data_IF_417345217667
#
_entry.id   IF_417345217667
#
_cell.length_a   1.000
_cell.length_b   1.000
_cell.length_c   1.000
_cell.angle_alpha   90.00
_cell.angle_beta   90.00
_cell.angle_gamma   90.00
#
_symmetry.space_group_name_H-M   'P 1'
#
loop_
_entity.id
_entity.type
_entity.pdbx_description
1 polymer ?
#
# COMPACT_ATOMS: atom_id res chain seq x y z
N UNK A 1 6.39 34.68 8.20
CA UNK A 1 6.38 32.90 7.64
C UNK A 1 6.03 31.95 8.78
N UNK A 2 4.85 31.12 7.82
CA UNK A 2 4.07 29.89 8.16
C UNK A 2 4.95 28.78 8.35
N UNK A 3 5.09 27.83 8.61
CA UNK A 3 5.91 26.37 8.68
C UNK A 3 4.93 25.36 9.13
N UNK A 4 4.71 24.29 8.37
CA UNK A 4 3.84 23.21 8.43
C UNK A 4 5.06 21.68 8.68
N UNK A 5 5.00 20.73 9.91
CA UNK A 5 5.46 19.39 9.48
C UNK A 5 5.10 18.88 8.40
N UNK A 6 5.39 18.32 7.30
CA UNK A 6 5.17 17.36 6.64
C UNK A 6 5.16 15.76 7.10
N UNK A 7 4.15 14.18 6.88
CA UNK A 7 4.39 13.48 7.38
C UNK A 7 5.93 12.91 6.67
N UNK A 8 6.51 12.93 7.51
CA UNK A 8 8.00 11.90 6.74
C UNK A 8 8.65 10.82 7.30
N UNK A 9 7.25 9.56 7.88
CA UNK A 9 7.49 8.76 8.20
C UNK A 9 6.73 7.65 7.70
N UNK A 10 6.90 6.17 7.13
CA UNK A 10 6.32 5.31 7.42
C UNK A 10 6.94 3.73 8.06
N UNK A 11 5.66 3.48 8.88
CA UNK A 11 5.96 2.54 9.55
C UNK A 11 7.30 2.84 10.30
N UNK A 12 7.15 3.93 11.47
CA UNK A 12 8.21 4.35 12.01
C UNK A 12 10.12 4.70 10.82
N UNK A 13 10.02 4.37 9.57
CA UNK A 13 11.20 4.21 9.31
C UNK A 13 11.25 5.96 8.79
N UNK A 14 12.02 7.04 8.10
CA UNK A 14 12.14 7.83 7.91
C UNK A 14 11.71 7.49 6.25
N UNK A 15 10.97 8.87 4.88
CA UNK A 15 10.85 8.47 4.09
C UNK A 15 11.77 9.51 3.14
N UNK A 16 12.23 9.44 2.21
CA UNK A 16 13.01 10.08 1.31
C UNK A 16 12.47 10.59 0.19
N UNK A 17 12.45 11.75 0.06
CA UNK A 17 11.76 12.39 -1.20
C UNK A 17 12.40 13.31 -1.94
N UNK A 18 12.38 13.03 -3.26
CA UNK A 18 13.03 13.84 -4.45
C UNK A 18 12.75 14.86 -5.29
N UNK A 19 10.92 14.45 -4.98
CA UNK A 19 9.95 15.14 -5.90
C UNK A 19 8.77 15.98 -4.99
N UNK A 20 8.58 17.30 -4.42
CA UNK A 20 7.25 17.60 -3.80
C UNK A 20 6.38 18.27 -4.65
N UNK A 21 5.15 17.91 -4.72
CA UNK A 21 3.95 18.70 -5.36
C UNK A 21 3.07 19.37 -4.48
N UNK A 22 3.08 20.34 -4.42
CA UNK A 22 2.24 21.35 -4.20
C UNK A 22 0.77 21.23 -4.69
N UNK A 23 -0.54 21.07 -4.17
CA UNK A 23 -1.66 21.52 -4.97
C UNK A 23 -2.50 22.34 -4.31
N UNK A 24 -2.61 23.64 -4.68
CA UNK A 24 -4.07 24.63 -4.09
C UNK A 24 -5.03 24.48 -3.92
N UNK A 25 -5.77 24.18 -2.47
CA UNK A 25 -7.29 23.68 -3.12
C UNK A 25 -8.00 24.54 -2.92
N UNK A 26 -8.04 25.80 -2.39
CA UNK A 26 -8.96 27.07 -2.27
C UNK A 26 -8.20 28.00 -1.96
N UNK A 27 -8.79 29.70 -2.57
CA UNK A 27 -7.89 30.65 -2.78
C UNK A 27 -8.96 31.60 -1.40
N UNK A 28 -8.28 32.48 -0.93
CA UNK A 28 -8.87 33.15 0.03
C UNK A 28 -10.51 33.96 -0.65
N UNK A 29 -10.64 34.31 -1.89
CA UNK A 29 -11.53 34.66 -2.38
C UNK A 29 -11.66 34.04 -3.80
N UNK A 30 -13.26 33.11 -4.04
CA UNK A 30 -13.16 32.15 -5.25
C UNK A 30 -13.05 33.02 -6.76
N UNK A 31 -12.89 34.11 -7.03
CA UNK A 31 -12.55 35.05 -8.00
C UNK A 31 -11.28 35.37 -8.04
N UNK A 32 -10.13 34.94 -7.42
CA UNK A 32 -8.54 35.25 -7.50
C UNK A 32 -7.48 33.42 -7.77
N UNK A 33 -6.95 34.11 -8.67
CA UNK A 33 -5.98 32.83 -8.93
C UNK A 33 -5.15 32.22 -7.82
N UNK A 34 -4.61 31.27 -7.96
CA UNK A 34 -3.62 30.15 -6.70
C UNK A 34 -2.30 31.31 -7.12
N UNK A 35 -1.58 31.53 -6.24
CA UNK A 35 -0.32 32.13 -6.47
C UNK A 35 0.58 31.81 -4.84
N UNK A 36 1.32 31.34 -4.86
CA UNK A 36 2.41 30.97 -3.73
C UNK A 36 3.76 32.24 -3.91
N UNK A 37 3.86 33.05 -3.35
CA UNK A 37 4.90 34.14 -2.64
C UNK A 37 6.10 33.49 -3.04
N UNK A 38 6.35 32.34 -1.84
CA UNK A 38 7.77 31.92 -1.23
C UNK A 38 7.15 30.08 -0.72
N UNK A 39 8.47 30.05 -1.18
CA UNK A 39 8.82 28.07 -0.35
C UNK A 39 10.15 28.21 0.19
N UNK A 40 10.19 27.78 1.40
CA UNK A 40 10.98 26.82 2.16
C UNK A 40 10.72 25.25 2.02
N UNK A 41 12.21 24.79 1.88
CA UNK A 41 12.01 23.40 2.46
C UNK A 41 12.85 23.07 3.28
N UNK A 42 12.54 22.00 4.47
CA UNK A 42 13.00 21.82 5.68
C UNK A 42 13.39 20.86 6.05
N UNK A 43 14.80 19.97 6.11
CA UNK A 43 14.88 18.73 6.34
C UNK A 43 16.04 18.06 6.27
N UNK A 44 16.45 16.85 6.43
CA UNK A 44 17.96 16.06 6.44
C UNK A 44 18.45 16.49 5.11
N UNK A 45 19.44 16.57 4.97
CA UNK A 45 20.02 16.24 3.11
C UNK A 45 21.46 15.45 3.16
N UNK A 46 21.95 15.43 4.79
CA UNK A 46 23.05 14.40 4.42
C UNK A 46 22.85 12.79 3.95
N UNK A 47 24.05 13.08 2.70
CA UNK A 47 23.56 11.80 1.71
C UNK A 47 24.12 10.71 2.46
N UNK A 48 24.95 10.09 3.37
CA UNK A 48 25.04 9.31 3.97
C UNK A 48 24.16 8.30 5.12
N UNK A 49 23.06 9.66 5.61
CA UNK A 49 21.92 9.04 6.33
C UNK A 49 20.88 8.50 4.99
N UNK A 50 20.16 9.51 4.19
CA UNK A 50 19.68 9.85 2.94
C UNK A 50 20.03 8.54 1.96
N UNK A 51 20.86 8.11 1.64
CA UNK A 51 21.25 7.28 0.73
C UNK A 51 20.84 5.66 1.56
N UNK A 52 21.11 5.54 2.53
CA UNK A 52 20.48 4.50 3.63
C UNK A 52 19.22 3.95 3.26
N UNK A 53 18.75 5.11 3.44
CA UNK A 53 16.60 5.26 3.15
C UNK A 53 16.59 5.12 1.87
N UNK A 54 16.93 5.78 0.80
CA UNK A 54 16.32 5.80 -0.51
C UNK A 54 16.52 3.79 -0.93
N UNK A 55 17.36 3.52 -0.40
CA UNK A 55 17.62 1.36 -0.70
C UNK A 55 16.57 1.05 0.02
N UNK A 56 16.79 1.26 1.01
CA UNK A 56 15.60 0.63 2.13
C UNK A 56 14.24 0.75 1.05
N UNK A 57 13.56 2.20 1.11
CA UNK A 57 11.96 2.96 0.27
C UNK A 57 12.30 2.07 -0.97
N UNK A 58 12.86 1.69 -1.80
CA UNK A 58 12.83 1.57 -3.14
C UNK A 58 12.85 -0.31 -3.24
N UNK A 59 13.39 -1.23 -2.17
CA UNK A 59 12.77 -2.40 -1.47
C UNK A 59 11.16 -2.48 -0.93
N UNK A 60 10.89 -1.61 -0.87
CA UNK A 60 9.47 -1.40 0.25
C UNK A 60 8.75 -1.11 -1.01
N UNK A 61 8.73 -0.31 -1.87
CA UNK A 61 7.87 0.40 -2.97
C UNK A 61 7.83 -0.86 -3.73
N UNK A 62 9.05 -2.18 -3.98
CA UNK A 62 9.32 -3.13 -5.27
C UNK A 62 8.34 -4.24 -4.49
N UNK A 63 7.68 -4.13 -3.16
CA UNK A 63 7.18 -5.16 -2.69
C UNK A 63 5.84 -4.73 -2.87
N UNK A 64 5.70 -3.07 -1.94
CA UNK A 64 4.20 -3.23 -2.78
C UNK A 64 3.90 -3.28 -3.75
N UNK A 65 4.97 -2.22 -4.64
CA UNK A 65 4.41 -3.05 -6.47
C UNK A 65 3.74 -4.43 -6.80
N UNK A 66 4.53 -5.01 -6.09
CA UNK A 66 4.47 -6.51 -6.29
C UNK A 66 2.74 -7.22 -5.49
N UNK A 67 2.69 -6.17 -4.78
CA UNK A 67 1.18 -6.46 -3.66
C UNK A 67 0.47 -6.19 -4.04
N UNK A 68 0.56 -4.62 -4.78
CA UNK A 68 -1.00 -4.21 -5.97
C UNK A 68 -1.08 -4.77 -7.29
N UNK A 69 -0.24 -5.21 -7.78
CA UNK A 69 -0.07 -6.36 -8.94
C UNK A 69 -0.94 -7.34 -8.78
N UNK A 70 -0.35 -8.26 -7.89
CA UNK A 70 -0.63 -9.53 -7.44
C UNK A 70 -2.33 -9.28 -6.93
N UNK A 71 -3.13 -8.39 -6.54
CA UNK A 71 -4.11 -7.29 -5.55
C UNK A 71 -4.95 -7.11 -7.06
N UNK A 72 -4.22 -6.51 -8.06
CA UNK A 72 -5.05 -6.00 -9.51
C UNK A 72 -5.20 -7.74 -10.23
N UNK A 73 -4.45 -8.36 -10.41
CA UNK A 73 -4.18 -9.92 -11.04
C UNK A 73 -5.79 -11.04 -10.57
N UNK A 74 -5.45 -10.79 -9.48
CA UNK A 74 -6.56 -11.48 -8.55
C UNK A 74 -8.10 -10.57 -8.96
N UNK A 75 -8.71 -9.20 -8.64
CA UNK A 75 -9.61 -9.06 -9.50
C UNK A 75 -10.17 -8.82 -10.13
N UNK A 76 -9.54 -8.98 -11.32
CA UNK A 76 -9.77 -9.54 -12.43
C UNK A 76 -9.84 -10.91 -13.12
N UNK A 77 -8.99 -11.71 -12.23
CA UNK A 77 -9.58 -13.22 -12.77
C UNK A 77 -7.83 -13.21 -13.28
N UNK A 78 -7.12 -12.83 -13.68
CA UNK A 78 -5.79 -13.43 -14.20
C UNK A 78 -5.07 -14.75 -13.52
N UNK A 79 -5.28 -15.60 -13.35
CA UNK A 79 -5.19 -16.82 -12.74
C UNK A 79 -3.59 -16.72 -13.02
N UNK A 80 -3.11 -16.57 -14.29
CA UNK A 80 -1.91 -17.34 -14.69
C UNK A 80 -0.69 -16.40 -14.61
N UNK A 81 -1.13 -14.86 -14.57
CA UNK A 81 -0.16 -13.82 -14.24
C UNK A 81 -0.12 -13.83 -12.54
N UNK A 82 -1.31 -14.35 -12.01
CA UNK A 82 -1.31 -14.22 -10.08
C UNK A 82 -0.23 -15.36 -9.64
N UNK A 83 -0.42 -16.44 -10.26
CA UNK A 83 0.36 -17.54 -10.25
C UNK A 83 1.94 -17.53 -10.13
N UNK A 84 1.86 -16.76 -11.50
CA UNK A 84 3.36 -17.04 -11.97
C UNK A 84 4.60 -15.72 -11.19
N UNK A 85 3.03 -14.58 -11.19
CA UNK A 85 3.95 -13.78 -10.05
C UNK A 85 3.97 -14.03 -8.91
N UNK A 86 3.21 -14.55 -8.00
CA UNK A 86 3.27 -15.26 -6.44
C UNK A 86 4.43 -15.94 -6.76
N UNK A 87 4.83 -17.28 -7.02
CA UNK A 87 5.67 -18.47 -7.60
C UNK A 87 6.92 -17.46 -7.39
N UNK A 88 7.37 -16.37 -7.64
CA UNK A 88 8.61 -15.83 -8.34
C UNK A 88 8.50 -14.74 -6.86
N UNK A 89 7.64 -14.32 -6.48
CA UNK A 89 8.01 -13.54 -4.93
C UNK A 89 7.14 -14.13 -4.03
N UNK A 90 8.27 -14.43 -2.83
CA UNK A 90 7.62 -14.72 -1.51
C UNK A 90 6.39 -13.37 -0.85
N UNK A 91 6.15 -12.70 -1.37
CA UNK A 91 5.06 -11.65 -1.02
C UNK A 91 3.77 -12.12 -1.14
N UNK A 92 3.40 -12.31 0.76
CA UNK A 92 2.48 -12.94 0.70
C UNK A 92 1.30 -11.77 0.56
N UNK A 93 0.18 -12.21 -0.63
CA UNK A 93 -1.05 -10.72 -0.55
C UNK A 93 -1.93 -10.59 0.17
N UNK A 94 -2.53 -12.19 0.80
CA UNK A 94 -3.42 -12.52 2.10
C UNK A 94 -3.33 -13.83 2.39
N UNK A 95 -3.70 -13.82 3.76
CA UNK A 95 -3.47 -14.79 4.44
C UNK A 95 -3.90 -16.24 3.84
N UNK A 96 -3.38 -17.20 3.79
CA UNK A 96 -3.85 -18.67 3.28
C UNK A 96 -5.65 -18.81 3.77
N UNK A 97 -6.29 -18.53 4.29
CA UNK A 97 -7.99 -18.55 4.63
C UNK A 97 -8.52 -17.98 3.70
N UNK A 98 -8.52 -17.11 3.51
CA UNK A 98 -8.34 -15.91 2.16
C UNK A 98 -8.54 -16.57 0.77
N UNK A 99 -7.26 -16.79 0.06
CA UNK A 99 -7.04 -17.77 -0.52
C UNK A 99 -8.00 -18.99 -0.88
N UNK A 100 -7.95 -19.61 0.20
CA UNK A 100 -9.07 -21.00 0.37
C UNK A 100 -10.21 -20.58 0.25
N UNK A 101 -11.06 -19.58 0.85
CA UNK A 101 -12.32 -18.76 0.59
C UNK A 101 -12.70 -18.97 -0.35
N UNK A 102 -11.52 -18.05 -0.93
CA UNK A 102 -11.82 -17.86 -2.82
C UNK A 102 -11.52 -18.88 -3.34
N UNK A 103 -11.08 -19.98 -3.43
CA UNK A 103 -11.24 -21.17 -4.00
C UNK A 103 -12.32 -22.14 -3.64
N UNK A 104 -12.87 -21.91 -2.20
CA UNK A 104 -14.11 -22.52 -2.35
C UNK A 104 -15.70 -21.96 -2.39
N UNK A 105 -15.74 -20.57 -2.63
CA UNK A 105 -16.87 -19.73 -2.70
C UNK A 105 -16.57 -19.56 -4.55
N UNK A 106 -15.63 -19.06 -5.13
CA UNK A 106 -15.94 -18.63 -6.45
C UNK A 106 -14.78 -19.84 -7.42
N UNK A 107 -14.15 -20.62 -7.19
CA UNK A 107 -13.97 -21.22 -8.07
C UNK A 107 -14.69 -22.57 -8.40
N UNK A 108 -15.48 -23.31 -6.71
CA UNK A 108 -15.67 -24.45 -6.62
C UNK A 108 -17.48 -24.82 -6.68
N UNK A 109 -17.65 -23.17 -6.18
CA UNK A 109 -19.23 -22.76 -5.70
C UNK A 109 -19.59 -24.32 -4.67
N UNK A 110 -18.71 -24.27 -3.72
CA UNK A 110 -19.10 -25.28 -2.36
C UNK A 110 -19.14 -24.38 -1.33
N UNK A 111 -20.85 -23.76 -1.34
CA UNK A 111 -20.84 -23.15 -0.01
C UNK A 111 -20.91 -23.45 1.15
N UNK A 112 -21.36 -25.00 1.40
CA UNK A 112 -21.02 -25.48 2.73
C UNK A 112 -19.81 -25.96 3.26
N UNK A 113 -18.63 -26.39 2.49
CA UNK A 113 -17.48 -25.90 3.04
C UNK A 113 -16.83 -24.66 3.59
N UNK A 114 -17.47 -23.46 2.62
CA UNK A 114 -17.17 -22.55 2.77
C UNK A 114 -17.96 -21.38 4.35
N UNK A 115 -19.06 -22.46 4.84
CA UNK A 115 -19.50 -22.15 5.88
C UNK A 115 -19.10 -22.37 6.83
N UNK A 116 -18.76 -23.79 6.64
CA UNK A 116 -17.75 -24.51 7.55
C UNK A 116 -16.50 -23.79 8.20
N UNK A 117 -15.74 -23.47 7.21
CA UNK A 117 -14.36 -22.90 6.99
C UNK A 117 -14.37 -21.01 7.86
N UNK A 118 -15.53 -20.72 7.47
CA UNK A 118 -16.11 -19.72 8.10
C UNK A 118 -16.44 -19.47 9.62
N UNK A 119 -16.74 -20.41 10.52
CA UNK A 119 -17.56 -21.09 11.65
C UNK A 119 -16.40 -21.61 12.19
N UNK A 120 -15.38 -22.37 11.71
CA UNK A 120 -13.98 -22.74 12.16
C UNK A 120 -12.83 -21.14 12.81
N UNK A 121 -12.76 -20.48 11.39
CA UNK A 121 -12.30 -18.83 11.26
C UNK A 121 -12.83 -18.03 12.52
N UNK A 122 -14.33 -18.20 12.67
CA UNK A 122 -14.64 -17.60 14.15
C UNK A 122 -14.36 -17.91 14.99
N UNK A 123 -14.59 -19.29 15.17
CA UNK A 123 -14.13 -20.20 16.58
C UNK A 123 -12.59 -19.63 17.25
N UNK A 124 -11.81 -19.28 16.09
CA UNK A 124 -10.28 -19.37 16.31
C UNK A 124 -10.02 -17.77 16.67
N UNK A 125 -10.98 -16.86 16.29
CA UNK A 125 -11.51 -15.58 16.95
C UNK A 125 -10.37 -14.95 15.83
N UNK A 126 -10.59 -14.63 14.79
CA UNK A 126 -9.91 -14.04 13.86
C UNK A 126 -10.44 -13.22 12.95
N UNK A 127 -11.69 -12.92 13.50
CA UNK A 127 -12.46 -11.62 13.40
C UNK A 127 -12.26 -10.59 14.54
N UNK A 128 -11.50 -11.15 15.67
CA UNK A 128 -11.49 -9.68 16.88
C UNK A 128 -10.19 -9.34 16.75
N UNK A 129 -9.67 -8.52 15.41
CA UNK A 129 -8.34 -7.89 15.27
C UNK A 129 -9.07 -6.77 14.19
#
# INVERSE_FOLDING_TARGET
PESFPLNYEIEGSPLPCRFIKIVPLQAWGPSFNFSIWYIELAGDTRWEEVKHYIKLYNRYREKEAIRLCLKHFRQRSYTDAYEALSKNTNVQLEHPILTRLHTLLVLNGDFKACEELITQASNEGMFDQ
#
